data_IF_386320055915
#
_entry.id   IF_386320055915
#
_cell.length_a   1.000
_cell.length_b   1.000
_cell.length_c   1.000
_cell.angle_alpha   90.00
_cell.angle_beta   90.00
_cell.angle_gamma   90.00
#
_symmetry.space_group_name_H-M   'P 1'
#
loop_
_entity.id
_entity.type
_entity.pdbx_description
1 polymer ?
#
# COMPACT_ATOMS: atom_id res chain seq x y z
N UNK A 1 -20.58 6.75 -27.51
CA UNK A 1 -20.26 5.11 -27.00
C UNK A 1 -19.80 5.08 -25.48
N UNK A 2 -20.56 5.20 -24.87
CA UNK A 2 -20.23 4.92 -23.15
C UNK A 2 -19.58 3.29 -23.04
N UNK A 3 -18.43 3.60 -23.04
CA UNK A 3 -17.51 1.99 -22.67
C UNK A 3 -17.95 1.94 -21.36
N UNK A 4 -18.70 0.79 -20.74
CA UNK A 4 -19.17 -0.24 -19.87
C UNK A 4 -17.64 -0.50 -18.95
N UNK A 5 -17.72 0.52 -17.67
CA UNK A 5 -16.44 0.10 -16.80
C UNK A 5 -16.03 -1.40 -17.19
N UNK A 6 -14.76 -2.05 -17.28
CA UNK A 6 -14.24 -3.04 -17.34
C UNK A 6 -13.95 -3.84 -15.79
N UNK A 7 -13.85 -5.03 -15.56
CA UNK A 7 -14.21 -5.48 -13.82
C UNK A 7 -13.19 -4.87 -13.20
N UNK A 8 -12.25 -4.69 -13.80
CA UNK A 8 -11.37 -3.84 -12.77
C UNK A 8 -10.38 -2.73 -13.20
N UNK A 9 -12.02 -1.62 -12.98
CA UNK A 9 -11.92 -0.57 -13.80
C UNK A 9 -12.53 0.19 -12.65
N UNK A 10 -12.73 1.18 -12.20
CA UNK A 10 -13.44 1.52 -11.43
C UNK A 10 -13.38 3.68 -11.45
N UNK A 11 -14.16 4.19 -10.83
CA UNK A 11 -13.69 5.66 -10.79
C UNK A 11 -13.90 5.74 -9.01
N UNK A 12 -12.75 6.86 -8.82
CA UNK A 12 -12.81 7.62 -7.20
C UNK A 12 -12.69 8.94 -7.04
N UNK A 13 -13.78 9.21 -6.30
CA UNK A 13 -13.77 10.95 -6.18
C UNK A 13 -12.66 11.05 -5.01
N UNK A 14 -11.90 12.13 -5.32
CA UNK A 14 -10.53 12.26 -4.40
C UNK A 14 -10.58 12.78 -3.10
N UNK A 15 -11.91 13.46 -3.29
CA UNK A 15 -12.35 13.98 -1.55
C UNK A 15 -12.54 12.81 -0.84
N UNK A 16 -13.62 12.06 -1.26
CA UNK A 16 -14.49 11.31 -0.11
C UNK A 16 -13.03 9.65 -0.17
N UNK A 17 -12.18 10.03 -1.09
CA UNK A 17 -11.03 9.31 -0.71
C UNK A 17 -10.18 9.80 0.31
N UNK A 18 -9.90 10.84 -0.02
CA UNK A 18 -8.78 11.61 1.42
C UNK A 18 -9.81 11.73 3.14
N UNK A 19 -10.86 11.72 2.75
CA UNK A 19 -11.27 11.68 4.01
C UNK A 19 -11.21 10.68 4.34
N UNK A 20 -11.46 9.44 3.75
CA UNK A 20 -11.97 7.98 3.90
C UNK A 20 -10.68 7.34 4.61
N UNK A 21 -9.35 8.01 3.91
CA UNK A 21 -7.86 7.78 4.20
C UNK A 21 -7.44 8.26 5.39
N UNK A 22 -8.22 8.91 6.61
CA UNK A 22 -8.54 9.37 7.79
C UNK A 22 -7.23 11.33 7.57
N UNK A 23 -7.10 11.53 6.63
CA UNK A 23 -6.60 13.07 6.16
C UNK A 23 -7.07 13.82 7.20
N UNK A 24 -6.43 14.61 7.68
CA UNK A 24 -7.18 15.85 8.46
C UNK A 24 -8.37 16.65 8.02
N UNK A 25 -9.43 16.46 8.63
CA UNK A 25 -10.36 17.01 7.73
C UNK A 25 -10.73 18.75 7.45
N UNK A 26 -9.47 18.92 8.98
CA UNK A 26 -9.09 20.55 8.69
C UNK A 26 -8.38 21.01 7.64
N UNK A 27 -8.04 20.02 6.15
CA UNK A 27 -7.34 20.27 5.32
C UNK A 27 -8.59 20.77 4.17
N UNK A 28 -8.25 21.77 3.27
CA UNK A 28 -9.27 22.42 2.14
C UNK A 28 -9.06 20.70 1.21
N UNK A 29 -10.38 20.84 0.24
CA UNK A 29 -10.80 20.49 -0.36
C UNK A 29 -9.56 19.80 -1.53
N UNK A 30 -8.77 20.86 -2.08
CA UNK A 30 -7.69 21.09 -2.62
C UNK A 30 -6.27 20.19 -2.32
N UNK A 31 -6.37 20.45 -0.61
CA UNK A 31 -4.78 20.06 -0.02
C UNK A 31 -5.12 18.29 -0.22
N UNK A 32 -6.34 17.89 0.12
CA UNK A 32 -7.31 16.08 0.21
C UNK A 32 -6.94 15.82 -0.98
N UNK A 33 -7.64 16.31 -2.17
CA UNK A 33 -7.01 16.37 -3.64
C UNK A 33 -5.94 15.80 -4.10
N UNK A 34 -4.91 16.79 -3.94
CA UNK A 34 -3.47 16.76 -3.99
C UNK A 34 -2.77 15.71 -3.55
N UNK A 35 -3.35 15.34 -2.12
CA UNK A 35 -2.53 14.26 -1.54
C UNK A 35 -2.89 12.48 -2.27
N UNK A 36 -3.66 12.98 -1.95
CA UNK A 36 -4.72 11.53 -3.44
C UNK A 36 -4.52 11.34 -4.28
N UNK A 37 -4.30 12.23 -5.24
CA UNK A 37 -3.55 12.51 -6.33
C UNK A 37 -1.70 11.92 -6.55
N UNK A 38 -1.05 12.53 -5.42
CA UNK A 38 0.39 12.17 -5.39
C UNK A 38 0.34 10.41 -4.87
N UNK A 39 -0.68 10.31 -4.05
CA UNK A 39 -0.48 8.53 -3.63
C UNK A 39 -0.97 8.15 -5.07
N UNK A 40 -1.60 8.03 -5.69
CA UNK A 40 -2.22 7.52 -7.23
C UNK A 40 -1.31 7.47 -8.04
N UNK A 41 -0.63 8.72 -8.38
CA UNK A 41 0.76 9.05 -9.21
C UNK A 41 1.51 7.81 -8.65
N UNK A 42 1.94 7.72 -7.40
CA UNK A 42 3.34 7.09 -6.63
C UNK A 42 2.64 5.04 -7.03
N UNK A 43 1.62 5.14 -7.08
CA UNK A 43 0.92 3.74 -7.78
C UNK A 43 1.02 3.50 -8.96
N UNK A 44 0.87 4.19 -9.73
CA UNK A 44 1.13 4.44 -11.33
C UNK A 44 2.46 3.88 -11.43
N UNK A 45 3.19 5.61 -11.38
CA UNK A 45 4.61 5.62 -11.67
C UNK A 45 5.68 4.96 -11.46
N UNK A 46 5.78 4.71 -9.88
CA UNK A 46 6.92 4.22 -8.85
C UNK A 46 5.89 2.52 -8.65
N UNK A 47 5.20 2.11 -8.88
CA UNK A 47 4.81 0.68 -8.66
C UNK A 47 4.37 0.01 -9.85
N UNK A 48 3.52 0.75 -10.86
CA UNK A 48 2.87 -0.39 -11.74
C UNK A 48 1.52 -0.75 -11.54
N UNK A 49 1.03 -0.61 -10.50
CA UNK A 49 -0.02 -1.41 -9.96
C UNK A 49 -1.64 -1.05 -10.47
N UNK A 50 -1.30 0.48 -10.88
CA UNK A 50 -3.13 0.91 -11.45
C UNK A 50 -2.19 1.86 -13.04
N UNK A 51 -3.09 2.15 -13.69
CA UNK A 51 -3.23 3.53 -14.40
C UNK A 51 -3.95 4.25 -13.55
N UNK A 52 -3.97 5.87 -13.98
CA UNK A 52 -4.43 6.40 -13.31
C UNK A 52 -5.10 7.64 -13.93
N UNK A 53 -6.24 8.09 -15.45
CA UNK A 53 -6.58 9.41 -15.33
C UNK A 53 -7.18 10.46 -14.73
N UNK A 54 -7.31 11.53 -14.51
CA UNK A 54 -7.40 12.50 -14.02
C UNK A 54 -8.60 13.67 -15.05
N UNK A 55 -9.50 13.65 -14.50
CA UNK A 55 -10.61 14.70 -15.66
C UNK A 55 -10.67 15.90 -14.77
N UNK A 56 -11.23 16.87 -15.54
CA UNK A 56 -11.68 18.03 -15.00
C UNK A 56 -12.73 18.56 -13.92
N UNK A 57 -12.26 18.62 -12.79
CA UNK A 57 -13.56 18.53 -11.38
C UNK A 57 -14.35 16.96 -10.91
N UNK A 58 -12.88 15.89 -10.55
CA UNK A 58 -13.60 15.69 -9.38
C UNK A 58 -13.20 13.90 -9.58
N UNK A 59 -13.16 13.28 -10.73
CA UNK A 59 -13.32 11.89 -11.24
C UNK A 59 -11.90 11.61 -11.25
N UNK A 60 -10.86 10.81 -10.50
CA UNK A 60 -9.93 9.78 -11.32
C UNK A 60 -10.45 8.37 -11.89
N UNK A 61 -10.20 8.31 -13.31
CA UNK A 61 -10.34 6.78 -13.53
C UNK A 61 -9.76 5.16 -13.10
N UNK A 62 -9.57 4.41 -12.76
CA UNK A 62 -8.68 3.88 -12.09
C UNK A 62 -8.66 2.81 -12.85
N UNK A 63 -7.80 2.43 -13.30
CA UNK A 63 -7.68 0.29 -13.90
C UNK A 63 -6.46 0.14 -13.32
N UNK A 64 -7.41 -1.00 -12.70
CA UNK A 64 -6.00 -2.43 -11.69
C UNK A 64 -5.31 -3.04 -13.38
N UNK A 65 -3.74 -2.72 -13.00
CA UNK A 65 -3.00 -3.87 -13.99
C UNK A 65 -3.04 -4.83 -12.87
N UNK A 66 -2.76 -6.09 -14.27
CA UNK A 66 -2.79 -7.71 -13.60
C UNK A 66 -1.13 -7.29 -13.05
N UNK A 67 -1.03 -8.07 -11.38
CA UNK A 67 0.25 -7.75 -10.94
C UNK A 67 0.69 -9.72 -11.54
N UNK A 68 1.86 -8.92 -12.30
CA UNK A 68 3.17 -9.74 -13.15
C UNK A 68 4.22 -10.47 -12.12
N UNK A 69 4.34 -11.87 -12.12
CA UNK A 69 5.54 -11.96 -10.98
C UNK A 69 5.39 -13.24 -10.48
N UNK A 70 6.12 -13.80 -9.67
CA UNK A 70 6.17 -15.15 -9.16
C UNK A 70 5.32 -14.45 -7.66
N UNK A 71 4.15 -15.22 -7.64
CA UNK A 71 3.65 -15.21 -6.30
C UNK A 71 4.24 -15.61 -5.28
N UNK A 72 3.93 -15.28 -3.20
CA UNK A 72 4.00 -16.36 -2.67
C UNK A 72 2.70 -16.52 -1.79
N UNK A 73 2.33 -17.62 -1.65
CA UNK A 73 0.90 -18.06 -0.79
C UNK A 73 1.52 -17.78 0.48
N UNK A 74 0.74 -16.83 1.73
CA UNK A 74 1.01 -16.60 2.84
C UNK A 74 -0.06 -17.02 3.58
N UNK A 75 -0.11 -17.54 4.83
CA UNK A 75 -0.98 -18.10 5.65
C UNK A 75 -1.80 -16.69 6.43
N UNK A 76 -3.51 -16.63 6.16
CA UNK A 76 -4.09 -15.65 6.42
C UNK A 76 -4.04 -15.13 7.72
N UNK A 77 -3.56 -15.94 8.31
CA UNK A 77 -3.94 -15.18 10.12
C UNK A 77 -2.81 -14.37 9.90
N UNK A 78 -1.65 -13.67 9.27
CA UNK A 78 -1.12 -12.01 9.57
C UNK A 78 -1.75 -11.32 8.41
N UNK A 79 -2.96 -11.78 7.68
CA UNK A 79 -3.89 -10.47 6.63
C UNK A 79 -5.09 -10.67 7.02
N UNK A 80 -5.84 -11.00 8.03
CA UNK A 80 -6.92 -10.50 8.66
C UNK A 80 -7.77 -9.03 8.84
N UNK A 81 -8.65 -8.93 7.90
CA UNK A 81 -9.58 -7.46 8.15
C UNK A 81 -9.89 -7.41 9.95
N UNK A 82 -9.46 -8.52 10.31
CA UNK A 82 -10.17 -8.10 11.81
C UNK A 82 -9.12 -8.28 13.35
N UNK A 83 -7.87 -8.13 13.33
CA UNK A 83 -7.04 -7.99 13.86
C UNK A 83 -6.77 -6.63 14.03
N UNK A 84 -7.31 -5.39 14.71
CA UNK A 84 -7.05 -4.48 15.17
C UNK A 84 -6.07 -4.08 15.99
N UNK A 85 -5.40 -5.24 16.38
CA UNK A 85 -4.08 -5.15 17.41
C UNK A 85 -3.13 -5.23 16.50
N UNK A 86 -2.70 -5.46 15.27
CA UNK A 86 -1.52 -5.43 14.65
C UNK A 86 -1.83 -3.74 13.60
N UNK A 87 -0.36 -3.82 13.95
CA UNK A 87 -0.37 -2.40 12.99
C UNK A 87 -0.01 -2.61 11.77
N UNK A 88 -0.46 -1.61 10.92
CA UNK A 88 -0.02 -2.04 9.72
C UNK A 88 1.38 -2.19 8.73
N UNK A 89 1.96 -1.24 9.41
CA UNK A 89 3.49 -1.77 9.54
C UNK A 89 4.10 -3.05 10.10
N UNK A 90 3.38 -3.68 11.20
CA UNK A 90 3.68 -4.98 11.65
C UNK A 90 3.40 -6.03 10.62
N UNK A 91 1.66 -5.65 10.59
CA UNK A 91 1.65 -6.75 9.02
C UNK A 91 2.99 -6.63 8.04
N UNK A 92 2.94 -5.54 7.22
CA UNK A 92 4.07 -5.53 5.74
C UNK A 92 5.51 -6.23 6.85
N UNK A 93 5.83 -5.93 7.82
CA UNK A 93 6.72 -6.52 8.42
C UNK A 93 6.84 -8.36 8.36
N UNK A 94 5.69 -8.59 9.07
CA UNK A 94 5.47 -10.26 9.00
C UNK A 94 5.37 -10.97 7.31
N UNK A 95 4.67 -10.22 6.59
CA UNK A 95 4.64 -10.71 5.36
C UNK A 95 5.89 -10.59 4.57
N UNK A 96 7.00 -9.34 4.46
CA UNK A 96 8.40 -9.69 4.76
C UNK A 96 9.18 -10.57 4.98
N UNK A 97 8.71 -11.07 6.40
CA UNK A 97 9.44 -11.93 7.10
C UNK A 97 8.99 -13.21 6.53
N UNK A 98 8.08 -13.88 6.50
CA UNK A 98 7.20 -14.84 5.68
C UNK A 98 7.97 -14.96 3.97
N UNK A 99 8.21 -13.94 3.34
CA UNK A 99 9.07 -14.05 2.09
C UNK A 99 10.54 -14.29 2.21
N UNK A 100 11.13 -13.88 3.43
CA UNK A 100 12.43 -14.45 3.67
C UNK A 100 12.65 -15.76 4.15
N UNK A 101 11.47 -16.37 4.58
CA UNK A 101 11.53 -18.02 5.25
C UNK A 101 11.70 -18.40 4.37
N UNK A 102 10.50 -18.22 2.97
CA UNK A 102 10.32 -19.10 1.88
C UNK A 102 11.70 -19.13 1.29
N UNK A 103 12.42 -17.90 1.38
CA UNK A 103 13.61 -18.08 0.73
C UNK A 103 15.09 -18.34 1.26
N UNK A 104 14.54 -19.24 2.53
CA UNK A 104 15.51 -19.80 3.64
C UNK A 104 16.57 -18.61 4.26
N UNK A 105 16.06 -17.57 4.82
CA UNK A 105 16.73 -16.22 4.98
C UNK A 105 15.92 -16.05 6.08
N UNK A 106 16.35 -15.48 7.13
CA UNK A 106 15.75 -15.48 8.88
C UNK A 106 15.82 -13.50 8.68
N UNK A 107 15.20 -12.89 9.13
CA UNK A 107 14.54 -11.65 9.86
C UNK A 107 15.74 -10.71 10.79
N UNK A 108 16.33 -12.06 11.45
CA UNK A 108 16.79 -11.10 12.23
C UNK A 108 18.72 -11.29 11.77
N UNK A 109 18.85 -12.12 10.74
CA UNK A 109 19.99 -12.49 9.99
C UNK A 109 20.48 -11.47 8.99
N UNK A 110 19.32 -11.07 8.25
CA UNK A 110 19.19 -9.58 6.91
C UNK A 110 19.28 -8.44 7.11
N UNK A 111 20.54 -7.86 6.92
CA UNK A 111 20.60 -6.51 7.46
C UNK A 111 19.53 -5.84 7.06
N UNK A 112 19.28 -4.78 8.17
CA UNK A 112 18.34 -3.73 8.15
C UNK A 112 18.15 -3.06 6.67
N UNK A 113 19.73 -2.39 6.11
CA UNK A 113 19.72 -1.61 5.20
C UNK A 113 19.38 -2.94 3.82
N UNK A 114 19.61 -3.93 3.63
CA UNK A 114 18.67 -4.81 2.79
C UNK A 114 17.49 -4.17 2.23
N UNK A 115 16.81 -4.67 4.10
CA UNK A 115 15.28 -5.20 3.78
C UNK A 115 14.94 -3.64 3.56
N UNK A 116 15.24 -2.80 3.89
CA UNK A 116 15.06 -1.15 3.75
C UNK A 116 15.30 -0.72 2.15
N UNK A 117 16.27 -1.26 1.24
CA UNK A 117 16.18 -1.13 0.30
C UNK A 117 15.05 -2.03 -0.39
N UNK A 118 15.52 -3.03 -0.30
CA UNK A 118 14.81 -4.22 -1.20
C UNK A 118 12.84 -4.05 -1.16
N UNK A 119 12.58 -3.48 0.12
CA UNK A 119 11.30 -3.26 0.18
C UNK A 119 10.98 -1.72 0.16
N UNK A 120 11.38 -0.91 0.18
CA UNK A 120 11.29 0.15 -0.73
C UNK A 120 10.73 1.11 1.30
N UNK A 121 11.48 0.68 1.99
CA UNK A 121 11.01 1.09 3.85
C UNK A 121 11.76 1.92 4.24
N UNK A 122 11.39 3.10 4.61
CA UNK A 122 11.73 4.24 5.41
C UNK A 122 12.56 3.40 6.86
N UNK A 123 13.57 4.09 7.24
CA UNK A 123 14.32 3.52 8.39
C UNK A 123 13.30 3.55 9.72
N UNK A 124 12.63 4.92 9.93
CA UNK A 124 11.96 5.32 10.84
C UNK A 124 10.46 3.73 10.81
N UNK A 125 10.49 3.69 9.92
CA UNK A 125 9.01 2.59 9.26
C UNK A 125 9.13 0.98 10.09
N UNK A 126 10.65 0.65 9.27
CA UNK A 126 11.08 -0.26 9.77
C UNK A 126 11.26 -0.82 11.53
N UNK A 127 12.28 0.50 12.00
CA UNK A 127 12.44 0.53 12.86
C UNK A 127 11.22 0.20 13.88
N UNK A 128 10.40 1.00 13.85
CA UNK A 128 8.94 1.01 14.65
C UNK A 128 8.50 -0.58 14.26
N UNK A 129 8.21 -1.06 13.14
CA UNK A 129 7.47 -2.53 12.93
C UNK A 129 8.43 -3.79 14.44
N UNK A 130 10.18 -3.43 13.73
CA UNK A 130 10.62 -4.18 14.70
C UNK A 130 10.14 -4.04 16.31
N UNK A 131 9.63 -3.06 16.53
CA UNK A 131 9.94 -2.49 17.97
C UNK A 131 8.29 -3.47 18.44
N UNK A 132 7.45 -3.30 17.57
CA UNK A 132 6.34 -3.41 17.40
C UNK A 132 6.26 -5.00 17.73
N UNK A 133 7.02 -5.54 16.76
CA UNK A 133 6.93 -7.52 17.06
C UNK A 133 7.99 -7.92 17.92
N UNK A 134 8.47 -7.11 19.04
CA UNK A 134 9.12 -7.36 19.79
C UNK A 134 8.58 -7.21 21.12
N UNK A 135 7.37 -6.18 21.18
CA UNK A 135 6.48 -6.52 22.47
C UNK A 135 5.43 -7.30 22.52
N UNK A 136 4.87 -7.84 21.17
CA UNK A 136 4.07 -8.90 20.93
C UNK A 136 4.35 -10.30 22.06
#
# INVERSE_FOLDING_TARGET
>A
MTKGLQKDEFFLNLEDAGLGLGLPPAWDDESLRRQVIKALRTLEDRYGLIKVEFYHASDAHIAMLPISGEGITIETNIVGPHDKKISQRLKFLLLIKELLEKEGKDLDVVPQKEIMWRFHIAERTLEKALADLKNR
#
